data_IF_877159404586
#
_entry.id   IF_877159404586
#
_cell.length_a   1.000
_cell.length_b   1.000
_cell.length_c   1.000
_cell.angle_alpha   90.00
_cell.angle_beta   90.00
_cell.angle_gamma   90.00
#
_symmetry.space_group_name_H-M   'P 1'
#
loop_
_entity.id
_entity.type
_entity.pdbx_description
1 polymer ?
#
# COMPACT_ATOMS: atom_id res chain seq x y z
N UNK A 1 1.65 20.02 2.83
CA UNK A 1 2.02 18.87 4.12
C UNK A 1 1.58 17.37 2.86
N UNK A 2 2.32 17.44 2.77
CA UNK A 2 2.10 15.97 2.14
C UNK A 2 2.02 15.02 2.91
N UNK A 3 1.02 13.92 2.71
CA UNK A 3 0.91 12.31 3.27
C UNK A 3 1.92 11.12 2.85
N UNK A 4 2.60 10.37 3.39
CA UNK A 4 3.14 9.45 3.25
C UNK A 4 3.25 7.73 3.62
N UNK A 5 2.80 7.31 2.97
CA UNK A 5 2.82 5.57 3.91
C UNK A 5 4.34 4.87 3.79
N UNK A 6 4.50 4.33 5.16
CA UNK A 6 6.33 3.99 5.43
C UNK A 6 5.79 2.50 6.04
N UNK A 7 6.42 1.53 5.38
CA UNK A 7 6.24 0.24 5.72
C UNK A 7 7.92 -0.29 5.68
N UNK A 8 7.87 -1.23 6.80
CA UNK A 8 8.85 -2.08 7.11
C UNK A 8 8.82 -3.82 7.27
N UNK A 9 9.71 -4.34 7.40
CA UNK A 9 9.97 -6.19 7.78
C UNK A 9 11.09 -5.68 8.20
N UNK A 10 10.84 -6.88 9.74
CA UNK A 10 11.65 -7.16 10.18
C UNK A 10 11.89 -8.29 10.63
N UNK A 11 13.36 -8.69 10.78
CA UNK A 11 13.13 -10.32 10.61
C UNK A 11 14.82 -10.59 11.39
N UNK A 12 15.45 -11.77 12.15
CA UNK A 12 17.15 -11.65 12.25
C UNK A 12 17.59 -12.75 11.23
N UNK A 13 16.49 -13.54 9.98
CA UNK A 13 16.94 -14.00 9.42
C UNK A 13 16.82 -13.03 7.57
N UNK A 14 17.64 -12.88 7.18
CA UNK A 14 17.67 -12.14 5.71
C UNK A 14 16.61 -12.95 4.57
N UNK A 15 16.52 -12.32 3.72
CA UNK A 15 15.49 -12.81 2.32
C UNK A 15 16.01 -13.73 1.91
N UNK A 16 15.95 -14.91 1.37
CA UNK A 16 16.24 -15.90 0.66
C UNK A 16 16.10 -15.49 -0.37
N UNK A 17 16.69 -16.00 -2.03
CA UNK A 17 16.95 -15.79 -3.07
C UNK A 17 15.67 -15.98 -3.70
N UNK A 18 14.58 -16.95 -2.59
CA UNK A 18 13.19 -17.21 -3.39
C UNK A 18 12.18 -15.61 -3.10
N UNK A 19 12.35 -15.72 -1.84
CA UNK A 19 11.74 -14.82 -1.40
C UNK A 19 12.26 -13.64 -2.33
N UNK A 20 13.40 -13.17 -2.56
CA UNK A 20 13.93 -11.90 -3.38
C UNK A 20 13.27 -11.69 -4.47
N UNK A 21 13.38 -13.16 -4.71
CA UNK A 21 12.40 -13.19 -6.27
C UNK A 21 11.07 -12.86 -6.66
N UNK A 22 10.46 -13.37 -5.42
CA UNK A 22 9.08 -13.16 -5.31
C UNK A 22 8.62 -11.99 -4.75
N UNK A 23 9.47 -10.87 -4.35
CA UNK A 23 9.12 -9.52 -3.88
C UNK A 23 9.30 -8.81 -5.11
N UNK A 24 10.27 -9.06 -5.65
CA UNK A 24 10.90 -8.54 -7.12
C UNK A 24 9.34 -8.43 -8.55
N UNK A 25 9.10 -9.57 -7.98
CA UNK A 25 7.66 -10.00 -9.18
C UNK A 25 6.37 -9.56 -8.45
N UNK A 26 6.02 -9.14 -7.13
CA UNK A 26 4.79 -8.43 -6.56
C UNK A 26 5.13 -6.87 -7.19
N UNK A 27 6.78 -6.84 -6.60
CA UNK A 27 6.98 -4.78 -6.89
C UNK A 27 6.82 -4.70 -8.27
N UNK A 28 7.14 -5.60 -9.16
CA UNK A 28 7.15 -5.39 -10.50
C UNK A 28 5.68 -5.54 -11.24
N UNK A 29 4.44 -6.97 -10.63
CA UNK A 29 3.45 -6.69 -11.33
C UNK A 29 2.48 -5.29 -10.67
N UNK A 30 2.27 -4.74 -9.49
CA UNK A 30 2.11 -3.56 -8.94
C UNK A 30 2.62 -2.63 -9.21
N UNK A 31 4.03 -2.23 -9.76
CA UNK A 31 4.25 -1.08 -10.42
C UNK A 31 3.14 -1.07 -12.41
N UNK A 32 3.13 -2.36 -13.09
CA UNK A 32 2.11 -2.40 -14.03
C UNK A 32 0.91 -2.36 -13.72
N UNK A 33 0.43 -2.50 -12.94
CA UNK A 33 -0.77 -2.52 -12.32
C UNK A 33 -1.48 -0.81 -12.20
N UNK A 34 -0.67 -0.56 -11.93
CA UNK A 34 -0.70 1.07 -11.06
C UNK A 34 -0.86 2.22 -12.29
N UNK A 35 -2.61 2.59 -12.22
CA UNK A 35 -3.17 3.22 -13.15
C UNK A 35 -2.66 4.64 -13.36
N UNK A 36 -1.30 5.19 -12.66
CA UNK A 36 -0.68 6.81 -13.09
C UNK A 36 0.51 6.50 -13.03
N UNK A 37 1.28 6.69 -14.13
CA UNK A 37 2.22 6.86 -14.93
C UNK A 37 3.28 7.80 -14.23
N UNK A 38 2.45 9.05 -13.70
CA UNK A 38 3.56 10.10 -13.30
C UNK A 38 3.26 10.18 -11.03
N UNK A 39 3.12 8.82 -10.95
CA UNK A 39 3.08 9.31 -8.93
C UNK A 39 3.86 7.78 -9.14
N UNK A 40 4.32 7.95 -7.94
CA UNK A 40 5.06 6.87 -6.96
C UNK A 40 3.94 5.55 -6.75
N UNK A 41 4.53 4.70 -6.98
CA UNK A 41 3.50 3.02 -6.72
C UNK A 41 4.52 2.79 -5.33
N UNK A 42 4.49 1.71 -5.07
CA UNK A 42 5.36 0.78 -4.01
C UNK A 42 6.78 0.85 -4.91
N UNK A 43 7.73 1.82 -3.36
CA UNK A 43 9.13 2.04 -3.50
C UNK A 43 9.82 1.67 -2.09
N UNK A 44 10.43 0.76 -2.41
CA UNK A 44 11.63 0.08 -1.27
C UNK A 44 12.88 0.25 -1.65
N UNK A 45 12.99 0.45 -0.48
CA UNK A 45 14.78 1.00 -0.32
C UNK A 45 15.67 -0.39 -0.22
N UNK A 46 16.60 -0.05 -1.42
CA UNK A 46 17.48 -1.07 -1.65
C UNK A 46 18.22 -1.43 0.33
N UNK A 47 18.35 -2.73 -0.01
CA UNK A 47 18.49 -2.98 1.22
C UNK A 47 20.09 -2.99 1.71
N UNK A 48 20.92 -1.57 1.91
CA UNK A 48 21.76 -0.91 1.83
C UNK A 48 21.60 -0.46 3.64
N UNK A 49 20.75 -0.34 4.12
CA UNK A 49 20.34 -0.01 5.22
C UNK A 49 20.72 -1.05 6.08
N UNK A 50 22.04 -0.51 6.93
CA UNK A 50 22.66 -1.52 8.71
C UNK A 50 21.95 -1.83 9.83
N UNK A 51 20.70 -1.23 9.18
CA UNK A 51 19.41 -1.55 10.75
C UNK A 51 19.48 -3.19 10.81
N UNK A 52 20.47 -3.72 12.16
CA UNK A 52 20.37 -5.13 12.58
C UNK A 52 18.73 -5.93 12.24
N UNK A 53 18.49 -6.79 11.58
CA UNK A 53 16.98 -7.34 11.87
C UNK A 53 15.61 -6.55 10.64
N UNK A 54 15.95 -5.54 9.57
CA UNK A 54 15.65 -4.69 8.96
C UNK A 54 15.85 -5.29 7.57
N UNK A 55 14.97 -6.51 7.30
CA UNK A 55 14.71 -7.09 5.72
C UNK A 55 14.78 -6.21 4.70
N UNK A 56 12.92 -5.38 5.01
CA UNK A 56 12.58 -4.42 3.66
C UNK A 56 12.22 -3.51 4.54
N UNK A 57 12.30 -2.21 3.78
CA UNK A 57 11.75 -1.15 4.42
C UNK A 57 11.43 -0.33 2.73
N UNK A 58 10.59 0.53 3.43
CA UNK A 58 9.98 1.51 2.06
C UNK A 58 9.31 2.76 2.53
N UNK A 59 9.08 3.28 1.46
CA UNK A 59 7.98 4.61 1.61
C UNK A 59 7.37 4.89 0.22
N UNK A 60 6.42 5.34 0.29
CA UNK A 60 5.48 5.93 -0.78
C UNK A 60 4.94 7.36 -0.62
N UNK A 61 5.02 8.15 -1.24
CA UNK A 61 4.26 9.37 -1.08
C UNK A 61 3.18 9.13 -1.60
N UNK A 62 1.92 10.07 -0.97
CA UNK A 62 0.71 10.08 -1.59
C UNK A 62 0.30 11.26 -2.63
N UNK A 63 -0.20 11.36 -3.64
CA UNK A 63 -0.89 11.94 -4.57
C UNK A 63 -1.14 13.60 -3.43
N UNK A 64 -1.09 14.33 -3.35
CA UNK A 64 -1.58 15.79 -3.05
C UNK A 64 -3.66 15.78 -3.78
N UNK A 65 -3.40 15.27 -4.81
CA UNK A 65 -5.05 15.21 -5.27
C UNK A 65 -6.13 14.37 -4.84
N UNK A 66 -6.92 14.73 -3.98
CA UNK A 66 -7.97 13.70 -3.05
C UNK A 66 -8.51 12.61 -3.78
N UNK A 67 -8.78 12.86 -5.33
CA UNK A 67 -9.46 12.10 -6.10
C UNK A 67 -8.65 10.89 -6.13
N UNK A 68 -7.43 11.26 -6.33
CA UNK A 68 -6.67 9.78 -6.24
C UNK A 68 -5.66 9.31 -5.11
N UNK A 69 -5.72 9.80 -4.08
CA UNK A 69 -5.13 9.54 -2.76
C UNK A 69 -5.55 8.04 -2.44
N UNK A 70 -7.21 8.22 -2.04
CA UNK A 70 -7.59 6.65 -1.98
C UNK A 70 -7.06 5.65 -2.42
N UNK A 71 -7.14 5.43 -4.33
CA UNK A 71 -7.02 4.49 -4.76
C UNK A 71 -5.53 4.55 -4.98
N UNK A 72 -4.44 5.35 -4.49
CA UNK A 72 -3.15 4.89 -4.49
C UNK A 72 -2.76 4.22 -3.56
N UNK A 73 -3.38 4.67 -2.50
CA UNK A 73 -3.12 4.32 -0.96
C UNK A 73 -3.60 2.73 -0.96
N UNK A 74 -4.64 2.70 -1.36
CA UNK A 74 -5.63 1.12 -1.62
C UNK A 74 -4.53 0.60 -2.10
N UNK A 75 -4.05 0.67 -3.37
CA UNK A 75 -3.23 0.17 -4.03
C UNK A 75 -1.88 -0.53 -3.65
N UNK A 76 -1.41 0.68 -2.77
CA UNK A 76 0.00 0.71 -1.98
C UNK A 76 -0.19 -0.27 -0.83
N UNK A 77 -1.32 -0.38 -0.03
CA UNK A 77 -1.25 -1.69 0.91
C UNK A 77 -1.93 -2.88 0.64
N UNK A 78 -2.50 -2.85 -0.69
CA UNK A 78 -2.66 -4.27 -1.23
C UNK A 78 -1.27 -4.90 -1.67
N UNK A 79 -0.33 -3.75 -1.89
CA UNK A 79 0.66 -4.39 -2.27
C UNK A 79 1.60 -4.42 -1.32
N UNK A 80 1.63 -4.04 -0.27
CA UNK A 80 2.30 -4.50 1.44
C UNK A 80 1.66 -5.86 1.89
N UNK A 81 0.36 -5.61 1.50
CA UNK A 81 -0.20 -6.81 1.94
C UNK A 81 -0.11 -8.01 1.48
N UNK A 82 0.61 -7.98 0.02
CA UNK A 82 0.92 -9.19 -0.82
C UNK A 82 2.39 -9.54 -0.71
N UNK A 83 3.61 -8.68 -0.26
CA UNK A 83 4.63 -8.68 -0.03
C UNK A 83 4.45 -9.53 1.70
N UNK A 84 3.71 -8.98 2.46
CA UNK A 84 3.88 -9.92 3.57
C UNK A 84 3.57 -11.20 3.76
N UNK A 85 2.21 -11.69 2.68
CA UNK A 85 1.59 -12.58 2.38
C UNK A 85 3.23 -13.93 2.13
N UNK A 86 3.82 -12.87 1.16
CA UNK A 86 5.18 -13.72 0.51
C UNK A 86 6.31 -14.36 1.47
N UNK A 87 6.40 -13.18 2.25
CA UNK A 87 7.45 -12.77 3.13
C UNK A 87 7.26 -13.21 4.66
N UNK A 88 6.95 -14.45 4.81
CA UNK A 88 6.46 -15.36 6.17
C UNK A 88 7.45 -14.93 7.28
N UNK A 89 7.14 -14.93 8.64
CA UNK A 89 7.83 -14.68 10.13
C UNK A 89 8.44 -13.28 9.67
N UNK A 90 8.51 -12.47 9.16
CA UNK A 90 9.18 -11.44 9.76
C UNK A 90 7.54 -10.37 9.93
N UNK A 91 8.06 -9.47 11.11
CA UNK A 91 7.36 -8.25 11.42
C UNK A 91 7.01 -7.44 10.84
N UNK A 92 6.01 -7.16 10.53
CA UNK A 92 5.49 -6.02 9.59
C UNK A 92 5.07 -5.03 10.12
N UNK A 93 5.35 -3.58 10.23
CA UNK A 93 5.21 -2.36 10.54
C UNK A 93 4.40 -1.42 9.46
N UNK A 94 3.29 -0.90 9.79
CA UNK A 94 2.88 0.06 8.42
C UNK A 94 1.84 1.10 9.12
N UNK A 95 2.90 1.94 8.56
CA UNK A 95 1.86 3.66 9.11
C UNK A 95 1.98 5.00 8.26
N UNK A 96 1.13 5.41 8.15
CA UNK A 96 0.30 6.49 7.74
C UNK A 96 1.01 7.70 8.11
N UNK A 97 2.23 8.22 7.95
CA UNK A 97 2.64 9.91 8.77
C UNK A 97 2.80 9.19 10.01
N UNK A 98 1.58 9.28 11.20
CA UNK A 98 1.73 9.38 12.63
C UNK A 98 0.59 8.44 12.60
N UNK A 99 -0.29 7.72 11.70
CA UNK A 99 -1.17 6.81 11.79
C UNK A 99 -0.61 5.78 11.41
N UNK A 100 -0.94 4.28 12.62
CA UNK A 100 -0.57 2.75 12.61
C UNK A 100 -1.95 2.47 11.88
N UNK A 101 -1.52 1.72 10.94
CA UNK A 101 -2.31 0.87 9.98
C UNK A 101 -2.41 -0.63 10.33
N UNK A 102 -3.20 -1.03 10.93
CA UNK A 102 -3.89 -2.29 11.44
C UNK A 102 -3.61 -3.35 10.01
N UNK A 103 -2.98 -4.39 10.73
CA UNK A 103 -2.88 -5.55 10.28
C UNK A 103 -4.34 -6.56 10.13
N UNK A 104 -4.71 -7.23 9.25
CA UNK A 104 -5.78 -7.91 9.25
C UNK A 104 -5.77 -9.03 8.77
N UNK A 105 -5.83 -10.50 9.43
CA UNK A 105 -5.15 -11.92 8.53
C UNK A 105 -5.85 -11.86 7.30
N UNK A 106 -7.50 -11.89 7.27
CA UNK A 106 -8.17 -12.08 6.25
C UNK A 106 -8.15 -10.57 4.69
N UNK A 107 -8.47 -9.57 5.58
CA UNK A 107 -8.51 -8.45 4.78
C UNK A 107 -6.37 -7.82 4.36
N UNK A 108 -6.11 -7.70 5.01
CA UNK A 108 -4.54 -7.26 4.67
C UNK A 108 -4.88 -6.32 5.58
N UNK A 109 -3.45 -5.07 5.43
CA UNK A 109 -3.43 -3.70 5.61
C UNK A 109 -4.46 -2.79 4.76
N UNK A 110 -5.91 -2.47 6.05
CA UNK A 110 -6.51 -1.83 5.85
C UNK A 110 -7.30 -0.48 7.04
N UNK A 111 -7.14 1.07 6.45
CA UNK A 111 -7.95 1.96 7.59
C UNK A 111 -9.11 1.08 7.59
N UNK A 112 -9.63 1.64 9.36
CA UNK A 112 -10.88 1.54 9.69
C UNK A 112 -12.38 2.26 8.83
N UNK A 113 -13.19 1.95 8.05
CA UNK A 113 -13.90 2.43 7.18
C UNK A 113 -13.24 3.08 5.86
N UNK A 114 -11.99 2.23 5.35
CA UNK A 114 -11.60 1.94 3.80
C UNK A 114 -12.49 1.26 2.58
N UNK A 115 -12.96 0.08 3.10
CA UNK A 115 -13.69 -0.98 2.73
C UNK A 115 -15.24 -1.12 3.14
N UNK A 116 -15.22 -0.11 3.65
CA UNK A 116 -16.98 0.34 4.20
C UNK A 116 -17.62 0.36 2.65
N UNK A 117 -18.44 -0.59 2.43
CA UNK A 117 -19.14 -0.59 1.20
C UNK A 117 -20.21 0.68 0.57
N UNK A 118 -19.99 1.08 1.82
CA UNK A 118 -21.36 2.37 1.80
C UNK A 118 -20.51 3.99 1.75
N UNK A 119 -19.13 4.23 2.04
CA UNK A 119 -18.51 5.08 2.16
C UNK A 119 -17.78 5.01 1.06
N UNK A 120 -17.48 3.99 -0.11
CA UNK A 120 -17.09 3.86 -0.93
C UNK A 120 -17.93 3.95 -2.37
N UNK A 121 -19.26 3.98 -2.00
CA UNK A 121 -20.57 4.50 -2.57
C UNK A 121 -20.42 6.23 -2.42
N UNK A 122 -20.40 6.21 -1.70
CA UNK A 122 -20.27 8.25 -1.25
C UNK A 122 -19.15 8.67 -1.76
N UNK A 123 -18.16 8.10 -1.80
CA UNK A 123 -16.86 9.06 -2.61
C UNK A 123 -16.93 8.78 -4.16
N UNK A 124 -17.37 7.42 -4.77
CA UNK A 124 -17.58 7.27 -5.68
C UNK A 124 -18.82 7.37 -6.47
N UNK A 125 -19.95 8.45 -6.06
CA UNK A 125 -20.71 8.93 -6.41
C UNK A 125 -21.13 10.25 -6.40
N UNK A 126 -19.92 11.20 -6.20
CA UNK A 126 -19.21 12.52 -6.53
C UNK A 126 -18.39 12.66 -7.85
N UNK A 127 -18.74 11.39 -8.65
CA UNK A 127 -18.22 11.55 -10.39
C UNK A 127 -18.85 10.74 -10.87
N UNK A 128 -20.39 10.93 -11.11
CA UNK A 128 -21.31 10.36 -11.63
C UNK A 128 -22.80 10.33 -11.10
N UNK A 129 -23.69 11.62 -11.62
CA UNK A 129 -25.04 11.66 -11.74
C UNK A 129 -25.13 12.15 -13.16
N UNK A 130 -25.38 11.36 -14.33
CA UNK A 130 -26.35 11.61 -15.41
C UNK A 130 -27.08 11.52 -15.10
N UNK A 131 -27.92 12.31 -14.85
CA UNK A 131 -29.64 12.51 -15.33
C UNK A 131 -30.46 11.70 -14.31
N UNK A 132 -30.94 12.66 -13.71
CA UNK A 132 -32.88 12.99 -13.65
C UNK A 132 -33.22 13.96 -12.64
N UNK A 133 -34.43 14.59 -13.80
CA UNK A 133 -35.23 15.37 -13.20
C UNK A 133 -35.70 16.61 -13.91
N UNK A 134 -36.48 16.78 -14.87
CA UNK A 134 -37.61 17.32 -14.83
C UNK A 134 -37.81 17.42 -16.35
N UNK A 135 -39.04 16.94 -17.12
CA UNK A 135 -40.38 17.21 -16.14
C UNK A 135 -41.48 18.02 -18.19
#
# INVERSE_FOLDING_TARGET
MSVSLYYSARRAQPLTDAESAAVERVVAARARSFPYDDEESLYLYGGDDDEDDQILAGSTKLPSDPGRWIPVMVHVLDSVTELRRTVGGAEWHVHMDDVDVPWDESEGYALPGMRDAALAAELGGLCGNPGEQAG
#
